data_IF_864527304867
#
_entry.id   IF_864527304867
#
_cell.length_a   1.000
_cell.length_b   1.000
_cell.length_c   1.000
_cell.angle_alpha   90.00
_cell.angle_beta   90.00
_cell.angle_gamma   90.00
#
_symmetry.space_group_name_H-M   'P 1'
#
loop_
_entity.id
_entity.type
_entity.pdbx_description
1 polymer ?
#
# COMPACT_ATOMS: atom_id res chain seq x y z
N UNK A 1 -16.36 54.21 68.98
CA UNK A 1 -16.96 54.74 68.04
C UNK A 1 -16.49 55.51 66.96
N UNK A 2 -16.93 55.62 65.72
CA UNK A 2 -16.91 54.95 64.73
C UNK A 2 -16.10 55.16 63.58
N UNK A 3 -16.16 54.85 62.41
CA UNK A 3 -17.50 54.38 61.64
C UNK A 3 -16.72 53.48 60.13
N UNK A 4 -17.44 52.81 59.66
CA UNK A 4 -18.09 52.66 57.72
C UNK A 4 -16.79 52.74 56.83
N UNK A 5 -17.42 51.96 55.70
CA UNK A 5 -18.10 51.39 55.26
C UNK A 5 -17.67 50.24 54.24
N UNK A 6 -18.03 48.96 53.60
CA UNK A 6 -18.45 48.40 52.73
C UNK A 6 -17.49 47.69 51.99
N UNK A 7 -17.81 46.82 50.56
CA UNK A 7 -18.59 45.43 51.00
C UNK A 7 -18.47 44.94 49.51
N UNK A 8 -18.57 43.40 49.65
CA UNK A 8 -18.30 42.56 48.80
C UNK A 8 -19.89 42.01 48.49
N UNK A 9 -20.49 41.25 47.19
CA UNK A 9 -21.18 40.63 47.37
C UNK A 9 -22.32 40.91 46.76
N UNK A 10 -23.36 40.35 45.30
CA UNK A 10 -24.23 40.22 44.64
C UNK A 10 -23.84 38.58 43.41
N UNK A 11 -24.69 37.82 43.00
CA UNK A 11 -25.77 37.35 44.23
C UNK A 11 -26.05 35.88 43.16
N UNK A 12 -26.69 34.77 44.09
CA UNK A 12 -27.02 33.90 43.61
C UNK A 12 -28.49 33.64 43.73
N UNK A 13 -29.37 32.65 42.97
CA UNK A 13 -30.42 32.03 42.83
C UNK A 13 -30.57 31.58 41.66
N UNK A 14 -30.49 30.26 41.34
CA UNK A 14 -32.64 29.52 41.09
C UNK A 14 -33.16 30.07 40.31
N UNK A 15 -34.28 29.24 39.74
CA UNK A 15 -34.00 27.93 39.56
C UNK A 15 -34.71 27.41 37.98
N UNK A 16 -34.52 25.65 38.09
CA UNK A 16 -36.32 24.84 37.34
C UNK A 16 -36.80 25.05 35.93
N UNK A 17 -36.45 23.85 35.33
CA UNK A 17 -37.25 23.11 35.03
C UNK A 17 -38.52 23.71 33.12
N UNK A 18 -38.14 22.90 32.57
CA UNK A 18 -39.39 22.75 30.95
C UNK A 18 -40.80 22.83 31.17
N UNK A 19 -41.46 22.91 30.62
CA UNK A 19 -41.69 22.91 28.95
C UNK A 19 -42.68 23.22 28.21
N UNK A 20 -42.48 23.92 27.37
CA UNK A 20 -44.11 23.86 25.89
C UNK A 20 -43.43 23.86 25.11
N UNK A 21 -44.43 23.62 23.83
CA UNK A 21 -43.72 22.75 22.05
C UNK A 21 -43.97 23.56 21.14
N UNK A 22 -43.99 23.09 20.29
CA UNK A 22 -44.53 23.70 19.03
C UNK A 22 -44.09 24.85 18.00
N UNK A 23 -42.77 24.79 16.67
CA UNK A 23 -43.58 25.33 15.39
C UNK A 23 -42.73 24.91 14.40
N UNK A 24 -43.12 24.12 13.42
CA UNK A 24 -42.46 23.62 12.54
C UNK A 24 -42.46 24.99 11.62
N UNK A 25 -40.96 24.94 10.77
CA UNK A 25 -41.05 24.51 9.14
C UNK A 25 -39.87 23.78 9.33
N UNK A 26 -39.24 23.40 7.86
CA UNK A 26 -40.19 23.12 6.86
C UNK A 26 -39.10 22.10 5.54
N UNK A 27 -39.71 21.54 4.80
CA UNK A 27 -38.68 20.81 3.81
C UNK A 27 -37.95 21.57 2.75
N UNK A 28 -36.37 21.20 2.77
CA UNK A 28 -35.96 21.64 1.52
C UNK A 28 -34.65 21.98 1.23
N UNK A 29 -33.96 20.36 0.75
CA UNK A 29 -32.70 20.33 0.04
C UNK A 29 -31.61 19.57 1.41
N UNK A 30 -30.95 18.35 1.00
CA UNK A 30 -29.85 17.58 1.60
C UNK A 30 -28.27 18.42 1.41
N UNK A 31 -28.12 19.34 1.73
CA UNK A 31 -26.43 20.05 1.65
C UNK A 31 -25.64 18.67 1.10
N UNK A 32 -24.80 18.66 0.88
CA UNK A 32 -23.36 17.29 0.68
C UNK A 32 -23.18 17.34 2.22
N UNK A 33 -22.82 16.48 2.81
CA UNK A 33 -21.92 16.13 3.69
C UNK A 33 -20.62 16.54 3.59
N UNK A 34 -19.62 17.74 4.03
CA UNK A 34 -18.32 17.75 3.61
C UNK A 34 -17.84 17.31 5.58
N UNK A 35 -17.96 15.75 5.06
CA UNK A 35 -17.41 15.01 6.69
C UNK A 35 -15.58 15.22 6.54
N UNK A 36 -15.18 16.21 6.93
CA UNK A 36 -13.79 16.55 6.63
C UNK A 36 -13.93 17.15 8.87
N UNK A 37 -13.95 15.71 9.46
CA UNK A 37 -12.83 15.96 10.78
C UNK A 37 -11.28 15.89 11.19
N UNK A 38 -10.78 17.10 10.67
CA UNK A 38 -9.24 17.16 10.73
C UNK A 38 -9.28 17.12 12.71
N UNK A 39 -8.69 16.40 12.83
CA UNK A 39 -7.93 16.18 14.12
C UNK A 39 -6.52 16.87 13.82
N UNK A 40 -5.94 17.60 14.38
CA UNK A 40 -4.24 18.34 14.14
C UNK A 40 -3.36 16.71 14.24
N UNK A 41 -2.53 16.69 13.16
CA UNK A 41 -1.37 16.30 13.55
C UNK A 41 -1.85 14.90 12.67
N UNK A 42 -2.95 14.33 12.04
CA UNK A 42 -3.50 13.36 10.67
C UNK A 42 -3.20 13.32 9.95
N UNK A 43 -2.53 12.70 9.28
CA UNK A 43 -2.12 12.33 7.79
C UNK A 43 -3.75 12.64 7.03
N UNK A 44 -3.84 13.25 5.94
CA UNK A 44 -5.80 13.09 5.48
C UNK A 44 -5.31 12.84 3.91
N UNK A 45 -6.34 11.74 4.06
CA UNK A 45 -6.65 10.54 2.92
C UNK A 45 -7.87 10.90 2.17
N UNK A 46 -7.57 11.86 0.96
CA UNK A 46 -8.55 11.74 0.12
C UNK A 46 -8.31 11.33 -1.30
N UNK A 47 -9.73 10.97 -2.26
CA UNK A 47 -9.33 10.30 -2.88
C UNK A 47 -9.65 11.28 -4.12
N UNK A 48 -8.35 11.18 -5.51
CA UNK A 48 -8.16 11.55 -6.54
C UNK A 48 -8.89 11.34 -7.93
N UNK A 49 -8.59 10.04 -8.06
CA UNK A 49 -9.50 8.88 -8.87
C UNK A 49 -10.21 8.52 -8.48
N UNK A 50 -11.53 8.05 -8.46
CA UNK A 50 -12.70 6.93 -8.52
C UNK A 50 -12.36 5.41 -8.92
N UNK A 51 -12.97 4.48 -7.98
CA UNK A 51 -12.37 3.02 -8.37
C UNK A 51 -12.72 2.83 -9.66
N UNK A 52 -11.96 2.55 -10.49
CA UNK A 52 -12.34 1.95 -12.03
C UNK A 52 -11.66 0.99 -12.25
N UNK A 53 -12.10 -0.16 -12.97
CA UNK A 53 -11.69 -1.27 -13.55
C UNK A 53 -10.53 -1.00 -14.30
N UNK A 54 -9.68 -2.58 -13.48
CA UNK A 54 -8.16 -2.37 -14.32
C UNK A 54 -8.26 -4.38 -14.74
N UNK A 55 -7.02 -4.65 -15.29
CA UNK A 55 -6.17 -5.91 -15.04
C UNK A 55 -4.88 -6.41 -14.26
N UNK A 56 -4.48 -6.92 -13.75
CA UNK A 56 -3.69 -7.12 -12.68
C UNK A 56 -2.42 -8.58 -12.88
N UNK A 57 -1.23 -8.43 -12.96
CA UNK A 57 -0.91 -10.01 -12.86
C UNK A 57 -0.38 -10.85 -11.58
N UNK A 58 -1.17 -11.78 -11.47
CA UNK A 58 -1.12 -12.45 -10.03
C UNK A 58 -0.40 -14.13 -11.00
N UNK A 59 0.78 -14.22 -9.75
CA UNK A 59 1.24 -15.75 -10.09
C UNK A 59 0.51 -16.36 -9.10
N UNK A 60 0.16 -18.03 -9.34
CA UNK A 60 -0.46 -18.77 -9.12
C UNK A 60 0.19 -20.36 -8.49
N UNK A 61 0.54 -21.05 -7.47
CA UNK A 61 0.95 -22.25 -7.28
C UNK A 61 0.32 -23.02 -8.24
N UNK A 62 1.16 -23.85 -9.06
CA UNK A 62 0.85 -24.84 -10.13
C UNK A 62 0.42 -24.55 -11.41
N UNK A 63 0.54 -22.55 -11.57
CA UNK A 63 0.76 -22.18 -12.91
C UNK A 63 1.91 -21.49 -13.03
N UNK A 64 2.24 -21.83 -14.70
CA UNK A 64 3.44 -21.91 -14.95
C UNK A 64 3.79 -20.41 -15.86
N UNK A 65 3.35 -19.74 -15.35
CA UNK A 65 3.69 -17.74 -15.11
C UNK A 65 2.35 -17.00 -14.52
N UNK A 66 2.50 -15.59 -14.70
CA UNK A 66 1.44 -15.08 -14.28
C UNK A 66 0.09 -15.19 -15.33
N UNK A 67 -1.18 -14.70 -14.10
CA UNK A 67 -2.83 -14.48 -14.73
C UNK A 67 -2.47 -13.33 -14.67
N UNK A 68 -3.69 -12.66 -15.67
CA UNK A 68 -4.49 -11.93 -16.06
C UNK A 68 -5.71 -11.90 -15.07
N UNK A 69 -5.40 -11.35 -13.99
CA UNK A 69 -7.23 -11.00 -12.91
C UNK A 69 -7.56 -9.74 -13.24
N UNK A 70 -9.15 -9.76 -12.83
CA UNK A 70 -9.45 -8.36 -12.58
C UNK A 70 -9.13 -7.98 -11.54
N UNK A 71 -9.29 -6.65 -11.59
CA UNK A 71 -8.92 -5.76 -9.99
C UNK A 71 -9.49 -4.58 -10.28
N UNK A 72 -9.58 -3.55 -9.48
CA UNK A 72 -10.21 -2.10 -9.33
C UNK A 72 -9.23 -1.45 -8.86
N UNK A 73 -8.75 -0.43 -9.56
CA UNK A 73 -7.80 1.33 -8.84
C UNK A 73 -8.19 2.27 -9.05
N UNK A 74 -7.35 2.74 -7.33
CA UNK A 74 -7.91 4.21 -7.29
C UNK A 74 -7.17 4.97 -7.22
N UNK A 75 -7.36 6.42 -6.97
CA UNK A 75 -5.62 7.24 -6.67
C UNK A 75 -6.14 7.83 -5.73
N UNK A 76 -5.41 7.90 -4.46
CA UNK A 76 -5.42 8.65 -3.14
C UNK A 76 -4.13 9.64 -3.22
N UNK A 77 -4.45 11.22 -2.97
CA UNK A 77 -3.65 12.18 -2.39
C UNK A 77 -3.87 11.87 -0.93
N UNK A 78 -2.63 12.40 -0.25
CA UNK A 78 -2.30 12.11 1.54
C UNK A 78 -1.22 13.09 1.57
N UNK A 79 -2.30 14.38 2.47
CA UNK A 79 -1.63 15.55 3.01
C UNK A 79 -0.61 15.55 4.49
N UNK A 80 0.33 15.88 4.46
CA UNK A 80 1.07 15.84 5.74
C UNK A 80 1.76 16.95 5.98
N UNK A 81 0.56 18.28 6.55
CA UNK A 81 1.18 19.26 7.01
C UNK A 81 2.06 20.31 5.87
N UNK A 82 0.82 20.06 4.73
CA UNK A 82 1.12 20.89 3.53
C UNK A 82 1.87 19.76 2.46
N UNK A 83 2.57 19.13 2.57
CA UNK A 83 3.39 17.49 1.55
C UNK A 83 2.41 17.00 1.06
N UNK A 84 1.81 17.37 0.21
CA UNK A 84 1.17 16.07 -0.78
C UNK A 84 1.70 15.17 -1.11
N UNK A 85 1.53 13.87 -1.30
CA UNK A 85 1.64 12.46 -1.99
C UNK A 85 0.73 11.68 -2.50
N UNK A 86 0.63 11.53 -3.78
CA UNK A 86 -0.05 10.79 -4.73
C UNK A 86 0.05 9.46 -4.79
N UNK A 87 -1.33 8.47 -4.26
CA UNK A 87 -0.87 6.98 -3.73
C UNK A 87 -1.79 6.20 -4.85
N UNK A 88 -1.59 5.39 -6.08
CA UNK A 88 -2.75 4.49 -6.82
C UNK A 88 -2.65 3.42 -5.55
N UNK A 89 -4.16 2.60 -5.60
CA UNK A 89 -4.42 1.49 -4.72
C UNK A 89 -5.22 0.47 -5.55
N UNK A 90 -4.50 -0.56 -5.53
CA UNK A 90 -5.43 -1.32 -5.98
C UNK A 90 -6.01 -2.58 -5.28
N UNK A 91 -7.11 -2.73 -5.58
CA UNK A 91 -8.39 -4.05 -4.83
C UNK A 91 -7.91 -5.20 -5.53
N UNK A 92 -7.91 -6.30 -5.14
CA UNK A 92 -8.23 -7.78 -6.33
C UNK A 92 -8.70 -9.08 -5.63
N UNK A 93 -9.27 -9.77 -6.16
CA UNK A 93 -9.99 -11.23 -5.49
C UNK A 93 -9.44 -12.29 -6.76
N UNK A 94 -7.85 -12.97 -6.00
CA UNK A 94 -8.00 -14.59 -6.48
C UNK A 94 -8.59 -15.00 -7.06
N UNK A 95 -9.41 -15.49 -8.24
CA UNK A 95 -10.73 -16.19 -9.12
C UNK A 95 -10.79 -17.55 -8.25
N UNK A 96 -10.01 -18.22 -8.24
CA UNK A 96 -10.28 -19.98 -7.52
C UNK A 96 -10.46 -19.80 -6.05
N UNK A 97 -9.63 -19.10 -5.49
CA UNK A 97 -9.73 -19.23 -3.74
C UNK A 97 -10.43 -17.76 -2.97
N UNK A 98 -10.99 -17.24 -3.72
CA UNK A 98 -12.18 -15.95 -3.22
C UNK A 98 -11.22 -15.37 -2.32
N UNK A 99 -9.62 -14.90 -2.24
CA UNK A 99 -8.69 -14.28 -1.47
C UNK A 99 -8.76 -13.17 -1.67
N UNK A 100 -8.81 -12.20 -0.93
CA UNK A 100 -8.77 -10.87 -0.78
C UNK A 100 -7.99 -10.47 -0.81
N UNK A 101 -7.31 -9.24 -1.55
CA UNK A 101 -5.76 -7.89 -0.97
C UNK A 101 -6.31 -6.91 -1.61
N UNK A 102 -6.01 -5.90 -0.70
CA UNK A 102 -6.30 -4.86 -1.11
C UNK A 102 -4.77 -3.57 -0.36
N UNK A 103 -4.15 -2.54 -1.25
CA UNK A 103 -2.69 -2.14 -0.88
C UNK A 103 -2.29 -0.68 -2.04
N UNK A 104 -1.38 -0.51 -1.95
CA UNK A 104 -0.79 0.25 -2.79
C UNK A 104 -0.37 -0.24 -3.92
N UNK A 105 -0.74 0.26 -5.54
CA UNK A 105 -0.20 -0.46 -6.87
C UNK A 105 1.13 -1.10 -6.56
N UNK A 106 1.48 -2.52 -7.13
CA UNK A 106 2.46 -3.37 -6.95
C UNK A 106 2.66 -3.65 -8.11
N UNK A 107 4.08 -4.10 -9.12
CA UNK A 107 4.20 -4.56 -10.23
C UNK A 107 3.74 -5.94 -10.18
N UNK A 108 3.39 -6.46 -9.11
CA UNK A 108 3.08 -8.18 -9.17
C UNK A 108 2.88 -8.82 -8.46
N UNK A 109 1.43 -9.61 -8.18
CA UNK A 109 0.50 -10.41 -7.20
C UNK A 109 1.41 -11.74 -6.97
N UNK A 110 1.54 -12.39 -5.49
CA UNK A 110 1.79 -13.51 -5.61
C UNK A 110 0.51 -13.90 -4.69
N UNK A 111 -0.03 -15.30 -4.89
CA UNK A 111 -1.38 -16.10 -4.52
C UNK A 111 -0.22 -17.08 -3.11
N UNK A 112 -0.64 -17.01 -1.86
CA UNK A 112 0.23 -18.37 -1.10
C UNK A 112 -0.69 -18.92 -0.39
N UNK A 113 -0.26 -19.85 -0.12
CA UNK A 113 -0.92 -21.06 1.25
C UNK A 113 -1.95 -19.76 1.97
N UNK A 114 -1.35 -18.54 2.55
CA UNK A 114 -1.76 -17.45 3.71
C UNK A 114 -2.19 -16.61 2.93
N UNK A 115 -2.24 -16.25 1.88
CA UNK A 115 -2.73 -15.13 1.41
C UNK A 115 -2.32 -14.45 -0.25
N UNK A 116 -2.46 -13.67 -0.12
CA UNK A 116 -1.70 -12.56 -1.49
C UNK A 116 -0.49 -11.94 -0.93
N UNK A 117 0.50 -11.76 -1.62
CA UNK A 117 1.19 -10.70 -0.98
C UNK A 117 1.48 -9.90 -2.25
N UNK A 118 2.02 -8.67 -2.08
CA UNK A 118 2.36 -7.83 -3.64
C UNK A 118 3.80 -7.70 -3.10
N UNK A 119 4.18 -7.24 -4.66
CA UNK A 119 5.67 -6.36 -4.19
C UNK A 119 6.17 -5.50 -5.45
N UNK A 120 6.58 -4.57 -5.57
CA UNK A 120 7.36 -3.65 -6.58
C UNK A 120 8.81 -3.57 -6.18
N UNK A 121 9.68 -3.29 -7.78
CA UNK A 121 10.89 -3.39 -7.73
C UNK A 121 11.22 -1.98 -7.35
N UNK A 122 12.21 -1.03 -6.44
CA UNK A 122 12.70 0.14 -6.42
C UNK A 122 13.59 -0.19 -6.56
N UNK A 123 14.91 0.21 -7.55
CA UNK A 123 15.99 0.74 -7.35
C UNK A 123 16.99 -0.87 -7.53
N UNK A 124 17.45 -0.73 -6.19
CA UNK A 124 18.20 -1.95 -5.64
C UNK A 124 17.39 -3.47 -5.15
N UNK A 125 16.38 -2.72 -4.49
CA UNK A 125 15.61 -3.90 -3.75
C UNK A 125 14.11 -4.48 -4.54
N UNK A 126 13.67 -5.38 -3.68
CA UNK A 126 12.14 -5.34 -3.71
C UNK A 126 11.04 -5.49 -2.50
N UNK A 127 10.56 -4.63 -2.47
CA UNK A 127 9.57 -4.02 -1.19
C UNK A 127 8.09 -4.53 -1.29
N UNK A 128 7.78 -5.81 -0.38
CA UNK A 128 6.97 -6.42 -0.04
C UNK A 128 5.63 -5.45 0.66
N UNK A 129 4.56 -5.97 -0.09
CA UNK A 129 3.24 -5.10 0.89
C UNK A 129 2.14 -6.72 0.78
N UNK A 130 1.86 -6.77 2.18
CA UNK A 130 0.81 -7.40 2.59
C UNK A 130 -0.29 -6.84 2.08
N UNK A 131 -1.73 -7.30 2.68
CA UNK A 131 -2.86 -6.30 2.41
C UNK A 131 -3.26 -5.79 3.53
N UNK A 132 -3.95 -4.57 3.39
CA UNK A 132 -4.19 -3.75 4.50
C UNK A 132 -5.50 -3.65 4.95
N UNK A 133 -6.41 -4.62 4.56
CA UNK A 133 -7.64 -5.40 5.31
C UNK A 133 -6.77 -6.81 6.01
N UNK A 134 -6.73 -6.31 6.95
CA UNK A 134 -6.55 -8.07 8.21
C UNK A 134 -8.00 -8.16 8.49
N UNK A 135 -7.53 -9.96 8.49
CA UNK A 135 -9.16 -10.65 8.98
C UNK A 135 -8.95 -10.33 10.60
N UNK A 136 -9.87 -10.20 11.18
CA UNK A 136 -10.22 -9.73 12.88
C UNK A 136 -9.59 -11.03 13.35
N UNK A 137 -8.41 -10.55 14.38
CA UNK A 137 -8.02 -11.47 15.10
C UNK A 137 -6.18 -11.71 15.33
N UNK A 138 -5.45 -11.04 14.37
CA UNK A 138 -4.60 -10.89 14.69
C UNK A 138 -3.55 -9.72 14.75
N UNK A 139 -3.48 -8.85 15.81
CA UNK A 139 -2.51 -7.27 15.17
C UNK A 139 -1.30 -7.51 14.61
N UNK A 140 -1.10 -6.57 13.76
CA UNK A 140 -0.27 -6.90 12.95
C UNK A 140 0.05 -7.85 11.71
N UNK A 141 -0.20 -7.09 10.64
CA UNK A 141 0.40 -7.60 8.83
C UNK A 141 -0.68 -8.36 8.41
N UNK A 142 -1.67 -7.79 7.74
CA UNK A 142 -2.95 -8.79 7.06
C UNK A 142 -2.57 -9.62 6.22
N UNK A 143 -2.29 -10.89 6.58
CA UNK A 143 -1.90 -11.77 5.69
C UNK A 143 -3.24 -11.95 5.08
N UNK A 144 -3.27 -11.94 3.63
CA UNK A 144 -5.07 -11.67 2.62
C UNK A 144 -6.20 -12.97 3.88
N UNK A 145 -7.23 -11.94 3.67
CA UNK A 145 -8.55 -12.70 4.00
C UNK A 145 -8.91 -13.96 3.79
N UNK A 146 -8.74 -15.26 4.38
CA UNK A 146 -9.25 -16.11 3.78
C UNK A 146 -10.92 -16.12 4.60
N UNK A 147 -11.68 -15.18 3.75
CA UNK A 147 -13.18 -15.25 4.04
C UNK A 147 -14.37 -15.71 3.16
N UNK A 148 -15.37 -15.40 3.49
CA UNK A 148 -16.62 -15.35 2.34
C UNK A 148 -16.10 -14.23 1.28
N UNK A 149 -16.10 -14.99 -0.18
CA UNK A 149 -16.32 -14.26 -1.24
C UNK A 149 -16.19 -12.75 -1.39
N UNK A 150 -15.47 -11.74 -1.10
CA UNK A 150 -15.73 -10.43 -1.11
C UNK A 150 -15.90 -9.91 -2.61
N UNK A 151 -16.89 -9.55 -3.29
CA UNK A 151 -15.78 -8.97 -4.59
C UNK A 151 -15.18 -7.76 -4.65
N UNK A 152 -14.65 -7.02 -5.12
CA UNK A 152 -13.75 -6.03 -5.78
C UNK A 152 -14.61 -4.73 -4.98
N UNK A 153 -15.86 -4.83 -5.27
CA UNK A 153 -16.51 -3.75 -4.88
C UNK A 153 -16.84 -3.10 -3.22
N UNK A 154 -16.54 -4.49 -2.59
CA UNK A 154 -16.94 -4.96 -1.00
C UNK A 154 -15.65 -4.46 -0.76
N UNK A 155 -14.29 -4.91 -0.66
CA UNK A 155 -12.82 -4.38 -0.60
C UNK A 155 -12.69 -3.47 -1.11
N UNK A 156 -13.25 -2.52 -1.71
CA UNK A 156 -12.99 -1.24 -2.12
C UNK A 156 -13.58 -0.63 -0.61
N UNK A 157 -15.00 -0.91 -0.69
CA UNK A 157 -16.13 0.19 0.55
C UNK A 157 -15.03 -0.21 1.91
N UNK A 158 -14.69 -1.33 2.02
CA UNK A 158 -13.55 -1.77 3.18
C UNK A 158 -12.96 -0.94 3.62
N UNK A 159 -11.67 -0.71 2.50
CA UNK A 159 -10.43 -0.06 2.74
C UNK A 159 -11.29 1.58 3.12
N UNK A 160 -12.21 2.14 2.26
CA UNK A 160 -12.61 3.36 2.47
C UNK A 160 -12.65 3.22 3.94
N UNK A 161 -13.12 2.44 4.58
CA UNK A 161 -14.34 2.71 6.00
C UNK A 161 -12.83 2.25 7.07
N UNK A 162 -11.58 1.60 6.74
CA UNK A 162 -11.16 1.34 8.09
C UNK A 162 -9.52 1.34 7.64
N UNK A 163 -8.88 1.55 6.20
CA UNK A 163 -7.51 2.25 6.26
C UNK A 163 -7.78 3.57 6.07
N UNK A 164 -6.62 4.10 6.85
CA UNK A 164 -6.45 5.50 7.10
C UNK A 164 -5.37 6.21 6.21
N UNK A 165 -4.80 7.48 5.91
CA UNK A 165 -3.83 8.03 5.58
C UNK A 165 -2.46 7.21 5.96
N UNK A 166 -1.99 7.33 7.05
CA UNK A 166 -1.03 6.51 7.68
C UNK A 166 -0.91 5.19 7.65
N UNK A 167 -2.06 4.52 7.65
CA UNK A 167 -1.97 3.26 7.24
C UNK A 167 -1.18 3.01 5.42
N UNK A 168 -2.03 3.54 4.90
CA UNK A 168 -1.46 3.87 3.23
C UNK A 168 0.14 4.38 3.33
N UNK A 169 0.57 5.43 4.12
CA UNK A 169 1.72 5.62 4.27
C UNK A 169 2.81 4.41 4.54
N UNK A 170 2.26 4.09 5.52
CA UNK A 170 3.64 2.96 6.33
C UNK A 170 3.51 1.62 5.64
N UNK A 171 2.21 1.48 4.60
CA UNK A 171 2.33 0.40 3.76
C UNK A 171 3.25 0.84 2.68
N UNK A 172 4.02 2.18 2.23
CA UNK A 172 5.31 2.07 1.16
C UNK A 172 5.99 2.70 1.56
N UNK A 173 6.08 3.12 3.28
CA UNK A 173 7.72 3.77 3.77
C UNK A 173 7.27 3.34 5.34
N UNK A 174 7.64 1.81 5.73
CA UNK A 174 7.49 1.55 7.03
C UNK A 174 8.52 2.76 7.41
N UNK A 175 7.82 3.75 8.96
CA UNK A 175 8.60 4.06 9.63
C UNK A 175 9.37 3.29 10.45
N UNK A 176 8.90 2.01 11.31
CA UNK A 176 9.96 1.51 12.27
C UNK A 176 11.01 0.22 11.31
N UNK A 177 11.91 0.51 12.22
CA UNK A 177 13.14 -0.34 10.60
C UNK A 177 13.25 -1.95 10.72
N UNK A 178 12.51 -2.38 11.71
CA UNK A 178 12.44 -3.91 11.75
C UNK A 178 11.56 -4.11 10.63
N UNK A 179 10.08 -3.17 10.81
CA UNK A 179 9.33 -3.39 9.38
C UNK A 179 9.69 -3.22 8.50
N UNK A 180 10.41 -2.22 8.24
CA UNK A 180 11.69 -2.16 6.88
C UNK A 180 12.36 -3.29 6.50
N UNK A 181 13.34 -3.40 7.63
CA UNK A 181 13.87 -4.80 7.29
C UNK A 181 13.20 -5.85 6.97
N UNK A 182 12.08 -6.07 7.41
CA UNK A 182 10.86 -7.39 6.97
C UNK A 182 10.61 -7.35 5.54
N UNK A 183 10.42 -5.90 5.11
CA UNK A 183 9.39 -5.76 4.07
C UNK A 183 10.32 -5.51 2.65
N UNK A 184 11.53 -5.28 3.19
CA UNK A 184 12.58 -5.42 2.18
C UNK A 184 13.72 -6.45 1.63
N UNK A 185 13.39 -6.85 -0.02
CA UNK A 185 14.43 -7.78 0.06
C UNK A 185 15.60 -6.89 -1.13
N UNK A 186 17.39 -6.71 -0.44
CA UNK A 186 17.96 -6.19 -1.30
C UNK A 186 18.39 -7.29 -2.32
N UNK A 187 18.59 -6.50 -3.45
CA UNK A 187 18.94 -7.40 -4.71
C UNK A 187 20.35 -6.70 -4.79
N UNK A 188 20.76 -5.65 -5.18
CA UNK A 188 22.02 -4.87 -5.00
C UNK A 188 23.09 -5.63 -4.51
N UNK A 189 23.42 -6.45 -3.33
CA UNK A 189 24.25 -6.89 -2.61
C UNK A 189 24.42 -8.41 -3.27
N UNK A 190 23.27 -9.12 -3.92
CA UNK A 190 23.67 -10.19 -4.53
C UNK A 190 23.49 -10.52 -5.83
N UNK A 191 23.51 -9.75 -7.00
CA UNK A 191 23.33 -9.18 -8.55
C UNK A 191 24.99 -8.50 -8.21
N UNK A 192 26.09 -9.25 -8.76
CA UNK A 192 27.47 -8.59 -8.76
C UNK A 192 27.44 -7.46 -10.20
N UNK A 193 26.97 -7.41 -11.19
CA UNK A 193 26.79 -6.90 -12.09
C UNK A 193 26.20 -5.26 -11.53
N UNK A 194 26.87 -4.24 -11.01
CA UNK A 194 26.16 -3.00 -11.19
C UNK A 194 25.66 -2.15 -11.80
N UNK A 195 26.32 -2.52 -13.08
CA UNK A 195 25.05 -1.78 -14.10
C UNK A 195 23.65 -2.49 -14.58
N UNK A 196 23.29 -3.74 -13.98
CA UNK A 196 22.24 -4.19 -13.34
C UNK A 196 20.83 -2.60 -12.93
N UNK A 197 21.42 -1.95 -12.26
CA UNK A 197 20.99 -1.13 -11.29
C UNK A 197 21.06 0.10 -11.76
N UNK A 198 21.98 1.19 -13.06
CA UNK A 198 22.04 2.26 -13.25
C UNK A 198 20.88 2.45 -14.88
N UNK A 199 20.60 3.52 -15.10
CA UNK A 199 19.86 3.54 -16.21
C UNK A 199 20.70 3.36 -17.66
N UNK A 200 21.77 2.75 -17.90
CA UNK A 200 22.03 1.95 -19.08
C UNK A 200 24.00 1.81 -18.46
N UNK A 201 24.62 1.49 -19.20
CA UNK A 201 26.15 1.51 -19.46
C UNK A 201 26.50 2.83 -19.01
N UNK A 202 27.84 2.73 -18.24
CA UNK A 202 28.11 4.29 -17.89
C UNK A 202 27.40 5.17 -17.39
N UNK A 203 25.95 4.77 -17.40
CA UNK A 203 25.41 5.45 -16.33
C UNK A 203 26.04 6.02 -14.65
N UNK A 204 26.06 7.47 -14.49
CA UNK A 204 25.67 7.08 -12.71
C UNK A 204 24.69 7.56 -11.93
N UNK A 205 23.55 7.41 -13.12
CA UNK A 205 21.93 7.84 -12.22
C UNK A 205 21.47 6.19 -12.07
N UNK A 206 21.77 6.10 -10.64
CA UNK A 206 20.34 4.54 -10.37
C UNK A 206 18.86 4.55 -11.28
N UNK A 207 19.25 3.18 -11.55
CA UNK A 207 17.83 3.09 -12.26
C UNK A 207 17.51 1.38 -11.58
N UNK A 208 16.04 1.46 -11.81
CA UNK A 208 14.97 0.44 -10.95
C UNK A 208 15.25 -0.83 -12.38
N UNK A 209 15.67 -2.05 -12.21
CA UNK A 209 15.30 -3.04 -12.92
C UNK A 209 13.95 -3.85 -13.54
N UNK A 210 13.92 -4.03 -14.40
CA UNK A 210 12.48 -4.30 -15.51
C UNK A 210 12.32 -6.09 -15.08
N UNK A 211 11.21 -6.35 -14.94
CA UNK A 211 11.18 -7.82 -14.38
C UNK A 211 10.18 -7.86 -15.84
N UNK A 212 10.91 -8.76 -16.83
CA UNK A 212 11.14 -9.62 -17.85
C UNK A 212 9.54 -10.36 -17.68
N UNK A 213 9.93 -11.49 -16.80
CA UNK A 213 9.30 -12.84 -16.62
C UNK A 213 9.36 -12.80 -14.86
N UNK A 214 8.04 -13.58 -14.53
CA UNK A 214 8.71 -14.08 -13.28
C UNK A 214 7.38 -15.31 -13.24
N UNK A 215 8.07 -16.42 -12.21
CA UNK A 215 7.17 -17.89 -11.79
C UNK A 215 7.29 -18.12 -10.53
N UNK A 216 6.26 -18.33 -10.31
CA UNK A 216 5.71 -18.88 -8.61
C UNK A 216 6.66 -20.69 -8.33
N UNK A 217 7.76 -20.87 -7.97
CA UNK A 217 8.56 -22.17 -7.83
C UNK A 217 8.05 -22.87 -6.26
N UNK A 218 7.08 -22.86 -5.91
CA UNK A 218 6.79 -23.40 -4.73
C UNK A 218 6.58 -22.25 -3.09
N UNK A 219 7.88 -22.33 -2.30
CA UNK A 219 8.20 -21.06 -1.36
C UNK A 219 8.67 -20.08 -1.81
N UNK A 220 9.50 -20.41 -3.42
CA UNK A 220 9.99 -19.22 -4.39
C UNK A 220 9.55 -18.73 -5.26
N UNK A 221 9.86 -16.75 -5.39
CA UNK A 221 9.68 -16.52 -6.58
C UNK A 221 10.97 -16.50 -7.38
N UNK A 222 10.90 -17.18 -8.92
CA UNK A 222 11.83 -16.73 -9.48
C UNK A 222 10.84 -15.32 -10.39
N UNK A 223 12.46 -14.46 -10.51
CA UNK A 223 12.00 -13.41 -11.40
C UNK A 223 13.41 -12.97 -12.28
N UNK A 224 13.30 -13.30 -13.69
CA UNK A 224 13.81 -12.78 -14.79
C UNK A 224 13.68 -11.41 -14.37
N UNK A 225 14.63 -10.65 -14.66
CA UNK A 225 15.02 -9.23 -14.72
C UNK A 225 16.34 -8.55 -15.67
N UNK A 226 16.26 -7.33 -16.02
CA UNK A 226 16.64 -6.59 -17.12
C UNK A 226 17.15 -5.47 -16.52
N UNK A 227 18.39 -4.66 -16.85
CA UNK A 227 18.49 -2.87 -16.56
C UNK A 227 17.37 -2.34 -17.30
N UNK A 228 17.68 -0.75 -17.17
CA UNK A 228 16.71 -0.05 -18.15
C UNK A 228 16.89 -0.13 -19.81
N UNK A 229 18.09 -0.45 -19.96
CA UNK A 229 18.51 -0.81 -21.92
C UNK A 229 18.08 -2.22 -22.03
N UNK A 230 18.16 -3.20 -21.73
CA UNK A 230 17.83 -4.45 -22.08
C UNK A 230 19.24 -5.14 -22.02
N UNK A 231 20.30 -4.64 -22.04
CA UNK A 231 21.77 -5.17 -21.90
C UNK A 231 22.03 -6.39 -21.10
N UNK A 232 21.54 -6.03 -20.03
CA UNK A 232 22.01 -6.66 -18.79
C UNK A 232 20.87 -7.63 -17.99
N UNK A 233 20.60 -8.62 -17.64
CA UNK A 233 19.90 -9.49 -17.30
C UNK A 233 20.54 -10.90 -16.28
N UNK A 234 19.87 -10.94 -15.36
CA UNK A 234 19.50 -11.87 -14.02
C UNK A 234 18.43 -12.16 -13.75
N UNK A 235 18.68 -13.61 -13.27
CA UNK A 235 17.62 -14.36 -12.91
C UNK A 235 17.55 -14.33 -11.13
N UNK A 236 16.80 -14.37 -10.39
CA UNK A 236 16.65 -14.25 -8.90
C UNK A 236 15.84 -14.83 -8.68
N UNK A 237 15.89 -15.79 -8.02
CA UNK A 237 15.31 -16.86 -6.57
C UNK A 237 14.96 -15.74 -5.37
N UNK A 238 14.23 -15.52 -5.26
CA UNK A 238 13.62 -15.10 -3.76
C UNK A 238 12.74 -15.87 -2.89
N UNK A 239 13.42 -16.29 -1.59
CA UNK A 239 12.29 -17.00 -0.69
C UNK A 239 11.17 -16.15 -0.33
N UNK A 240 10.20 -16.26 0.14
CA UNK A 240 8.41 -15.19 0.08
C UNK A 240 8.57 -15.23 1.43
N UNK A 241 9.29 -16.37 2.27
CA UNK A 241 9.10 -16.29 3.62
C UNK A 241 9.80 -15.49 4.39
N UNK A 242 10.99 -15.81 3.94
CA UNK A 242 12.26 -15.03 4.62
C UNK A 242 12.40 -13.94 3.84
N UNK A 243 11.99 -13.77 2.47
CA UNK A 243 12.26 -12.19 1.88
C UNK A 243 13.69 -12.20 1.27
N UNK A 244 14.31 -13.37 1.30
CA UNK A 244 15.98 -13.53 1.30
C UNK A 244 16.05 -14.00 -0.22
N UNK A 245 17.03 -13.40 -1.24
CA UNK A 245 17.74 -13.90 -2.26
C UNK A 245 18.35 -15.23 -2.19
N UNK A 246 18.33 -16.35 -2.63
CA UNK A 246 18.56 -17.60 -2.35
C UNK A 246 19.54 -17.68 -3.06
N UNK A 247 19.59 -17.42 -4.65
CA UNK A 247 20.00 -18.14 -5.93
C UNK A 247 20.08 -16.48 -6.56
N UNK A 248 20.97 -16.49 -7.72
CA UNK A 248 21.30 -15.28 -8.54
C UNK A 248 22.14 -16.23 -9.88
N UNK A 249 21.46 -16.21 -11.09
CA UNK A 249 22.35 -16.49 -12.18
C UNK A 249 22.38 -15.24 -12.97
N UNK A 250 23.52 -14.67 -13.16
CA UNK A 250 23.75 -13.33 -14.42
C UNK A 250 23.83 -13.83 -15.82
N UNK A 251 23.44 -13.56 -16.79
CA UNK A 251 23.07 -13.57 -18.31
C UNK A 251 24.53 -13.21 -18.71
N UNK A 252 24.31 -14.41 -20.15
CA UNK A 252 25.75 -14.59 -20.68
C UNK A 252 26.72 -12.78 -20.58
N UNK A 253 27.98 -13.16 -20.67
CA UNK A 253 28.97 -12.00 -20.55
C UNK A 253 29.77 -11.37 -22.11
N UNK A 254 28.13 -11.16 -22.69
CA UNK A 254 28.69 -10.13 -23.95
C UNK A 254 29.39 -9.22 -23.60
N UNK A 255 30.74 -9.26 -23.00
CA UNK A 255 31.54 -8.04 -22.67
C UNK A 255 31.84 -7.03 -23.95
N UNK A 256 31.73 -6.02 -23.15
CA UNK A 256 31.36 -4.87 -23.92
C UNK A 256 32.38 -5.01 -25.44
N UNK A 257 31.82 -4.27 -26.36
CA UNK A 257 32.65 -4.67 -27.76
C UNK A 257 33.30 -4.72 -27.97
N UNK A 258 34.30 -6.19 -28.78
CA UNK A 258 35.17 -6.00 -29.05
C UNK A 258 35.90 -4.49 -29.94
N UNK A 259 36.64 -3.89 -29.56
CA UNK A 259 36.76 -2.49 -30.57
C UNK A 259 36.90 -3.22 -31.66
N UNK A 260 36.20 -2.21 -32.47
CA UNK A 260 36.86 -1.95 -33.90
C UNK A 260 38.24 -0.72 -33.78
#
# INVERSE_FOLDING_TARGET
MPTDRLAAGLVLLLSLSSPCDAQLPDEGKPAPSAGTQSSPGRMTKSIKETWKDIKVELLRPGRPGPETVNARRAIYELDDEGRSTTIPVVALVAPASGTSWVGPEQDLYLETETGIVGFHVLGGSLIWCESLLTSPGRGGGGRGVKGAQKEAPEIAADFERNVTGTDLRNAIHPVDRKDREATVTRLRPAIKNPWMFTNGPLSSQGGTPKIVRAELAGKKVLLELTDQTGEFQATVWVDIETRKVTKVEEGPWETFPKRL
#
